data_IF_957501405702
#
_entry.id   IF_957501405702
#
_cell.length_a   1.000
_cell.length_b   1.000
_cell.length_c   1.000
_cell.angle_alpha   90.00
_cell.angle_beta   90.00
_cell.angle_gamma   90.00
#
_symmetry.space_group_name_H-M   'P 1'
#
loop_
_entity.id
_entity.type
_entity.pdbx_description
1 polymer ?
#
# COMPACT_ATOMS: atom_id res chain seq x y z
N UNK A 1 -0.10 -10.85 6.94
CA UNK A 1 0.86 -9.53 5.97
C UNK A 1 0.25 -8.55 5.73
N UNK A 2 0.54 -7.54 6.65
CA UNK A 2 -0.02 -6.22 7.59
C UNK A 2 -0.31 -5.48 6.67
N UNK A 3 -0.76 -4.73 5.66
CA UNK A 3 -1.17 -3.48 5.29
C UNK A 3 -0.91 -2.28 5.99
N UNK A 4 0.19 -2.56 6.81
CA UNK A 4 1.03 -1.37 7.96
C UNK A 4 0.88 -0.27 6.39
N UNK A 5 0.56 1.24 6.39
CA UNK A 5 0.87 2.12 5.94
C UNK A 5 0.34 2.28 4.82
N UNK A 6 -1.16 2.09 4.62
CA UNK A 6 -1.73 3.14 3.79
C UNK A 6 -2.25 4.29 4.37
N UNK A 7 -1.48 4.96 5.02
CA UNK A 7 -2.12 7.11 5.11
C UNK A 7 -2.26 7.59 4.09
N UNK A 8 -3.49 7.18 3.84
CA UNK A 8 -4.41 7.54 1.85
C UNK A 8 -3.99 8.75 1.18
N UNK A 9 -2.91 8.11 0.40
CA UNK A 9 -3.03 8.59 -1.20
C UNK A 9 -4.43 7.84 -2.00
N UNK A 10 -4.76 8.93 -1.88
CA UNK A 10 -6.31 8.60 -2.78
C UNK A 10 -5.89 9.28 -4.03
N UNK A 11 -6.64 8.86 -5.10
CA UNK A 11 -6.28 9.20 -6.40
C UNK A 11 -7.58 8.99 -7.25
N UNK A 12 -8.10 10.36 -7.88
CA UNK A 12 -9.28 10.81 -8.85
C UNK A 12 -8.83 9.98 -10.22
N UNK A 13 -9.62 8.72 -10.51
CA UNK A 13 -9.87 8.68 -12.21
C UNK A 13 -10.92 8.91 -12.80
N UNK A 14 -11.20 9.00 -13.75
CA UNK A 14 -12.71 9.30 -14.77
C UNK A 14 -13.85 8.52 -14.08
N UNK A 15 -13.70 7.48 -13.52
CA UNK A 15 -14.87 6.45 -12.98
C UNK A 15 -14.56 6.34 -11.54
N UNK A 16 -14.35 7.04 -10.62
CA UNK A 16 -14.22 7.36 -8.67
C UNK A 16 -12.83 7.53 -8.07
N UNK A 17 -13.10 7.34 -7.48
CA UNK A 17 -11.72 7.09 -6.03
C UNK A 17 -10.70 6.19 -6.42
N UNK A 18 -9.29 5.94 -6.43
CA UNK A 18 -8.69 5.14 -6.07
C UNK A 18 -8.10 4.95 -5.20
N UNK A 19 -7.56 3.61 -3.98
CA UNK A 19 -6.72 3.62 -3.23
C UNK A 19 -5.26 3.53 -3.74
N UNK A 20 -4.10 4.27 -3.60
CA UNK A 20 -3.35 4.47 -4.21
C UNK A 20 -1.86 3.59 -3.31
N UNK A 21 -1.57 2.82 -3.40
CA UNK A 21 -0.45 2.81 -2.64
C UNK A 21 0.92 2.91 -3.02
N UNK A 22 2.00 4.14 -2.68
CA UNK A 22 3.62 4.02 -3.09
C UNK A 22 3.96 2.42 -2.51
N UNK A 23 4.94 2.01 -3.43
CA UNK A 23 5.80 1.12 -2.86
C UNK A 23 7.63 1.91 -2.57
N UNK A 24 7.91 2.12 -1.34
CA UNK A 24 9.07 2.32 -0.94
C UNK A 24 10.12 1.77 -1.90
N UNK A 25 11.43 2.96 -1.92
CA UNK A 25 12.28 2.17 -2.43
C UNK A 25 12.94 1.32 -1.76
N UNK A 26 12.79 -0.17 -1.51
CA UNK A 26 13.65 -0.65 -1.17
C UNK A 26 14.46 -1.14 -2.35
N UNK A 27 15.85 -0.91 -1.95
CA UNK A 27 17.25 -1.13 -2.79
C UNK A 27 17.17 -2.66 -3.83
N UNK A 28 16.52 -3.55 -2.62
CA UNK A 28 16.81 -5.21 -3.20
C UNK A 28 15.53 -5.78 -3.78
N UNK A 29 14.14 -4.71 -4.12
CA UNK A 29 12.97 -4.92 -4.97
C UNK A 29 13.49 -5.07 -6.66
N UNK A 30 14.35 -6.20 -7.25
CA UNK A 30 14.43 -6.12 -8.50
C UNK A 30 13.34 -6.40 -9.47
N UNK A 31 13.08 -5.78 -10.75
CA UNK A 31 12.17 -5.61 -11.97
C UNK A 31 11.52 -6.84 -11.83
N UNK A 32 11.91 -8.04 -11.76
CA UNK A 32 11.74 -9.54 -11.81
C UNK A 32 10.37 -9.80 -10.84
N UNK A 33 10.95 -9.74 -8.87
CA UNK A 33 9.89 -9.84 -8.30
C UNK A 33 8.86 -9.19 -8.61
N UNK A 34 9.07 -7.55 -8.55
CA UNK A 34 7.98 -6.52 -9.02
C UNK A 34 6.98 -7.65 -9.96
N UNK A 35 7.22 -7.64 -11.13
CA UNK A 35 6.49 -8.11 -12.26
C UNK A 35 5.80 -9.43 -11.57
N UNK A 36 6.27 -10.19 -11.17
CA UNK A 36 5.70 -11.47 -10.51
C UNK A 36 4.45 -11.47 -9.34
N UNK A 37 5.15 -10.06 -8.65
CA UNK A 37 3.78 -9.50 -7.87
C UNK A 37 2.90 -8.94 -8.13
N UNK A 38 2.97 -8.56 -9.42
CA UNK A 38 1.88 -7.67 -10.00
C UNK A 38 0.54 -8.60 -10.87
N UNK A 39 1.79 -9.76 -11.38
CA UNK A 39 0.86 -10.73 -11.82
C UNK A 39 -0.04 -11.72 -11.19
N UNK A 40 0.88 -12.11 -10.09
CA UNK A 40 -0.07 -12.40 -8.92
C UNK A 40 -1.72 -11.73 -8.35
N UNK A 41 -1.25 -10.40 -8.19
CA UNK A 41 -2.18 -9.15 -7.79
C UNK A 41 -3.45 -9.35 -8.50
N UNK A 42 -2.94 -9.22 -10.44
CA UNK A 42 -3.77 -8.85 -11.51
C UNK A 42 -4.90 -10.70 -11.61
N UNK A 43 -4.02 -11.62 -10.94
CA UNK A 43 -4.97 -12.91 -11.58
C UNK A 43 -5.56 -13.29 -10.31
N UNK A 44 -5.64 -12.18 -8.65
CA UNK A 44 -6.40 -12.58 -7.67
C UNK A 44 -8.20 -12.00 -7.90
N UNK A 45 -8.58 -12.75 -7.75
CA UNK A 45 -10.13 -12.21 -7.78
C UNK A 45 -11.32 -12.83 -6.86
N UNK A 46 -11.29 -12.47 -5.62
CA UNK A 46 -12.20 -12.61 -4.82
C UNK A 46 -13.00 -11.78 -3.73
N UNK A 47 -14.53 -12.06 -3.63
CA UNK A 47 -15.07 -11.05 -2.72
C UNK A 47 -14.55 -10.41 -1.74
N UNK A 48 -13.65 -11.22 -1.08
CA UNK A 48 -12.98 -10.99 0.47
C UNK A 48 -11.57 -10.44 0.34
N UNK A 49 -11.38 -10.13 -1.24
CA UNK A 49 -9.96 -9.64 -1.18
C UNK A 49 -10.45 -8.21 -2.06
N UNK A 50 -9.33 -7.14 -1.96
CA UNK A 50 -9.87 -5.81 -2.41
C UNK A 50 -9.41 -5.89 -3.76
N UNK A 51 -9.79 -5.82 -4.59
CA UNK A 51 -9.39 -5.90 -5.96
C UNK A 51 -8.93 -4.84 -6.61
N UNK A 52 -7.43 -5.76 -7.36
CA UNK A 52 -6.33 -4.42 -7.72
C UNK A 52 -6.94 -3.66 -9.42
N UNK A 53 -6.08 -2.52 -9.66
CA UNK A 53 -6.94 -1.94 -10.37
C UNK A 53 -5.60 -1.69 -11.91
N UNK A 54 -4.61 -1.85 -11.15
CA UNK A 54 -3.45 -1.63 -11.79
C UNK A 54 -2.04 -1.05 -11.32
N UNK A 55 -0.77 -0.99 -12.27
CA UNK A 55 -0.08 -0.24 -11.52
C UNK A 55 1.03 0.76 -12.41
N UNK A 56 1.78 1.93 -11.40
CA UNK A 56 2.23 2.44 -12.43
C UNK A 56 3.86 2.14 -11.72
N UNK A 57 4.83 2.30 -12.70
CA UNK A 57 6.60 1.82 -12.57
C UNK A 57 6.91 2.75 -13.28
N UNK A 58 7.66 3.79 -12.91
CA UNK A 58 8.40 4.50 -13.80
C UNK A 58 9.51 4.99 -13.40
N UNK A 59 10.93 5.12 -14.29
CA UNK A 59 12.32 4.78 -13.84
C UNK A 59 13.15 6.00 -14.47
N UNK A 60 13.43 7.09 -13.68
CA UNK A 60 13.88 8.15 -14.13
C UNK A 60 14.85 8.60 -13.46
N UNK A 61 16.15 9.21 -14.44
CA UNK A 61 17.37 9.78 -14.23
C UNK A 61 17.29 10.82 -12.97
N UNK A 62 17.28 11.24 -12.23
CA UNK A 62 17.32 12.06 -11.26
C UNK A 62 19.06 12.95 -10.77
N UNK A 63 19.60 13.86 -11.23
CA UNK A 63 20.37 14.64 -10.42
C UNK A 63 20.60 14.55 -8.84
N UNK A 64 21.02 14.25 -8.75
CA UNK A 64 21.62 13.88 -7.20
C UNK A 64 22.82 14.91 -6.50
N UNK A 65 22.59 15.95 -5.97
CA UNK A 65 23.44 16.47 -5.19
C UNK A 65 24.58 16.02 -4.18
N UNK A 66 25.93 15.83 -4.56
CA UNK A 66 26.43 14.81 -3.48
C UNK A 66 27.32 15.97 -2.96
N UNK A 67 27.78 16.72 -1.67
CA UNK A 67 28.27 17.89 -1.37
C UNK A 67 28.26 19.07 -2.75
N UNK A 68 29.83 18.99 -3.41
CA UNK A 68 29.39 19.90 -4.48
C UNK A 68 29.45 19.20 -5.82
N UNK A 69 29.32 17.89 -5.98
CA UNK A 69 29.12 17.26 -6.97
C UNK A 69 27.80 16.78 -7.46
N UNK A 70 27.35 16.78 -8.63
CA UNK A 70 26.23 16.32 -9.31
C UNK A 70 26.72 14.92 -9.59
N UNK A 71 25.67 14.44 -9.42
CA UNK A 71 25.50 12.49 -9.67
C UNK A 71 24.18 12.51 -10.37
N UNK A 72 24.40 11.31 -11.55
CA UNK A 72 22.97 11.14 -12.14
C UNK A 72 22.92 9.77 -11.21
N UNK A 73 21.50 9.89 -11.12
CA UNK A 73 21.07 8.27 -10.53
C UNK A 73 19.60 8.35 -10.78
N UNK A 74 19.70 6.92 -11.24
CA UNK A 74 17.82 5.97 -11.26
C UNK A 74 17.11 6.46 -9.90
N UNK A 75 16.21 6.98 -10.34
CA UNK A 75 15.34 7.16 -9.47
C UNK A 75 13.67 6.53 -9.83
N UNK A 76 13.28 5.39 -8.85
CA UNK A 76 12.52 4.81 -9.13
C UNK A 76 11.16 4.42 -8.76
N UNK A 77 9.98 4.80 -8.77
CA UNK A 77 8.67 5.25 -8.32
C UNK A 77 8.09 4.35 -9.12
N UNK A 78 7.27 3.63 -7.77
CA UNK A 78 6.50 2.49 -8.15
C UNK A 78 5.15 2.37 -7.14
N UNK A 79 4.09 2.29 -8.29
CA UNK A 79 2.74 2.64 -7.12
C UNK A 79 1.58 1.48 -7.84
N UNK A 80 0.50 1.30 -6.36
CA UNK A 80 -0.06 -0.25 -6.73
C UNK A 80 -1.44 0.45 -6.44
N UNK A 81 -2.53 0.37 -7.66
CA UNK A 81 -3.75 1.05 -7.49
C UNK A 81 -5.23 -0.17 -7.22
N UNK A 82 -5.85 0.27 -6.59
CA UNK A 82 -6.69 -0.73 -5.75
C UNK A 82 -8.09 0.03 -5.97
N UNK A 83 -9.10 -0.42 -5.59
CA UNK A 83 -10.78 -0.15 -5.25
C UNK A 83 -10.43 0.44 -3.77
N UNK A 84 -11.27 1.63 -4.03
CA UNK A 84 -11.27 2.56 -2.77
C UNK A 84 -12.10 1.69 -1.98
N UNK A 85 -12.18 1.09 -0.62
CA UNK A 85 -12.72 1.06 0.42
C UNK A 85 -13.31 2.20 1.01
N UNK A 86 -14.36 3.20 1.51
CA UNK A 86 -14.69 3.41 1.66
C UNK A 86 -14.84 3.58 3.39
N UNK A 87 -14.89 2.59 4.07
CA UNK A 87 -15.38 2.15 5.24
C UNK A 87 -13.72 1.66 6.32
N UNK A 88 -12.86 2.05 5.41
CA UNK A 88 -11.19 2.10 6.22
C UNK A 88 -10.81 0.61 6.16
N UNK A 89 -10.23 0.62 6.78
CA UNK A 89 -9.15 -1.05 7.22
C UNK A 89 -9.46 -1.24 8.63
N UNK A 90 -9.17 -2.22 8.37
CA UNK A 90 -10.09 -3.36 9.79
C UNK A 90 -9.80 -3.22 10.79
N UNK A 91 -8.29 -3.02 11.02
CA UNK A 91 -7.72 -2.50 12.36
C UNK A 91 -7.92 -1.72 13.29
N UNK A 92 -8.55 -0.45 12.23
CA UNK A 92 -9.19 0.69 12.86
C UNK A 92 -10.46 -0.13 14.24
N UNK A 93 -11.96 -0.77 13.13
CA UNK A 93 -12.95 -1.19 13.89
C UNK A 93 -12.45 -2.47 14.61
N UNK A 94 -11.37 -3.41 14.74
CA UNK A 94 -11.06 -4.28 15.67
C UNK A 94 -10.31 -3.37 16.68
N UNK A 95 -9.37 -3.03 16.84
CA UNK A 95 -9.26 -2.17 18.11
C UNK A 95 -9.49 -1.73 19.01
N UNK A 96 -10.68 -1.08 18.81
CA UNK A 96 -11.91 -1.26 20.00
C UNK A 96 -12.84 -2.07 20.36
N UNK A 97 -13.01 -3.02 19.28
CA UNK A 97 -13.19 -4.36 20.31
C UNK A 97 -12.58 -5.31 20.83
N UNK A 98 -11.64 -5.41 20.75
CA UNK A 98 -10.46 -6.15 21.43
C UNK A 98 -10.30 -5.51 22.98
N UNK A 99 -10.11 -3.68 22.89
CA UNK A 99 -10.40 -3.39 24.06
C UNK A 99 -11.89 -3.61 25.07
N UNK A 100 -12.97 -4.24 24.46
CA UNK A 100 -14.23 -4.50 25.27
C UNK A 100 -14.22 -5.53 25.74
N UNK A 101 -13.37 -6.84 24.88
CA UNK A 101 -13.35 -8.18 24.92
C UNK A 101 -12.52 -8.21 26.01
N UNK A 102 -10.96 -7.43 26.57
CA UNK A 102 -10.62 -7.63 27.69
C UNK A 102 -11.26 -6.99 28.93
N UNK A 103 -11.92 -5.65 28.50
CA UNK A 103 -12.57 -5.21 29.68
C UNK A 103 -13.76 -6.57 30.41
N UNK A 104 -14.71 -6.71 29.41
CA UNK A 104 -16.06 -7.85 29.65
C UNK A 104 -15.47 -9.06 30.66
N UNK A 105 -13.53 -9.53 29.88
CA UNK A 105 -12.89 -10.43 30.96
C UNK A 105 -12.39 -9.63 32.15
N UNK A 106 -12.32 -8.62 32.35
CA UNK A 106 -12.05 -8.43 33.70
C UNK A 106 -12.84 -7.89 35.13
N UNK A 107 -14.39 -7.68 33.83
CA UNK A 107 -15.51 -7.68 34.71
C UNK A 107 -16.22 -8.80 35.09
N UNK A 108 -15.80 -9.95 34.69
CA UNK A 108 -16.27 -11.52 34.89
C UNK A 108 -15.33 -12.20 36.53
N UNK A 109 -14.64 -11.64 36.70
CA UNK A 109 -13.50 -11.83 37.80
C UNK A 109 -13.17 -10.58 39.15
N UNK A 110 -14.96 -10.27 39.21
CA UNK A 110 -15.04 -9.58 40.45
C UNK A 110 -16.16 -10.07 41.03
#
# INVERSE_FOLDING_TARGET
MLLKRMLRPQGLLRNGIVAVKKLTQTLDVHETKFHQEVDSLMRVKHKNIVRFLGYCSDTQGKVWKLGRKNVMAEERQRFLCFEFLPKGSLDKKISGKILVIEQELRTCLV
#
